data_IF_902380717561
#
_entry.id   IF_902380717561
#
_cell.length_a   1.000
_cell.length_b   1.000
_cell.length_c   1.000
_cell.angle_alpha   90.00
_cell.angle_beta   90.00
_cell.angle_gamma   90.00
#
_symmetry.space_group_name_H-M   'P 1'
#
loop_
_entity.id
_entity.type
_entity.pdbx_description
1 polymer ?
#
# COMPACT_ATOMS: atom_id res chain seq x y z
N UNK A 1 -3.14 -10.57 -3.20
CA UNK A 1 -4.58 -10.19 -3.06
C UNK A 1 -4.60 -10.99 -1.84
N UNK A 2 -5.06 -10.17 -0.99
CA UNK A 2 -5.47 -10.26 0.39
C UNK A 2 -6.92 -11.06 0.77
N UNK A 3 -6.60 -12.61 1.22
CA UNK A 3 -7.40 -13.12 1.61
C UNK A 3 -8.31 -13.57 2.91
N UNK A 4 -7.60 -12.63 3.82
CA UNK A 4 -8.05 -12.83 5.37
C UNK A 4 -7.76 -11.37 6.06
N UNK A 5 -8.24 -11.28 7.14
CA UNK A 5 -8.20 -10.31 7.88
C UNK A 5 -6.96 -9.85 8.25
N UNK A 6 -5.89 -11.11 8.61
CA UNK A 6 -4.35 -11.13 9.18
C UNK A 6 -3.44 -10.40 8.18
N UNK A 7 -3.80 -10.49 6.58
CA UNK A 7 -3.14 -9.74 5.52
C UNK A 7 -3.80 -8.84 5.07
N UNK A 8 -4.95 -8.00 5.48
CA UNK A 8 -5.40 -6.73 5.26
C UNK A 8 -4.22 -6.10 6.44
N UNK A 9 -4.28 -6.34 7.47
CA UNK A 9 -3.86 -5.79 8.75
C UNK A 9 -1.66 -5.76 8.25
N UNK A 10 -1.06 -6.81 7.32
CA UNK A 10 -0.15 -6.48 7.35
C UNK A 10 0.09 -5.78 6.25
N UNK A 11 -0.64 -5.56 4.92
CA UNK A 11 -0.98 -4.57 3.96
C UNK A 11 -0.90 -2.91 4.29
N UNK A 12 -2.00 -2.83 5.86
CA UNK A 12 -2.07 -1.51 5.93
C UNK A 12 -1.17 -1.08 6.86
N UNK A 13 -0.17 -2.19 7.28
CA UNK A 13 1.05 -1.59 8.16
C UNK A 13 2.42 -1.27 7.26
N UNK A 14 2.54 -2.11 6.08
CA UNK A 14 3.31 -2.01 4.84
C UNK A 14 2.89 -0.60 4.11
N UNK A 15 1.71 -0.27 3.74
CA UNK A 15 1.02 0.73 3.69
C UNK A 15 1.95 2.09 4.14
N UNK A 16 1.20 2.60 5.69
CA UNK A 16 2.05 2.90 6.82
C UNK A 16 3.58 3.67 6.41
N UNK A 17 4.62 2.14 6.59
CA UNK A 17 6.16 1.82 6.70
C UNK A 17 6.42 2.78 4.99
N UNK A 18 5.57 2.32 4.08
CA UNK A 18 6.24 3.02 2.37
C UNK A 18 5.90 4.66 2.14
N UNK A 19 4.89 5.15 3.09
CA UNK A 19 4.02 6.19 3.45
C UNK A 19 4.85 7.08 4.45
N UNK A 20 5.52 6.41 5.77
CA UNK A 20 6.70 7.35 5.91
C UNK A 20 7.77 7.38 5.16
N UNK A 21 8.60 6.59 4.66
CA UNK A 21 9.42 6.65 4.18
C UNK A 21 9.74 7.53 2.64
N UNK A 22 8.36 7.57 2.02
CA UNK A 22 7.86 8.79 1.02
C UNK A 22 8.14 10.33 2.29
N UNK A 23 7.44 10.57 2.99
CA UNK A 23 7.70 11.61 3.72
C UNK A 23 8.97 12.06 4.42
N UNK A 24 10.06 10.77 4.45
CA UNK A 24 10.97 11.33 5.06
C UNK A 24 11.95 12.05 3.71
N UNK A 25 11.78 11.51 2.39
CA UNK A 25 12.19 11.25 1.58
C UNK A 25 12.13 13.06 0.78
N UNK A 26 10.90 13.31 1.09
CA UNK A 26 10.05 14.54 0.69
C UNK A 26 10.87 16.21 1.78
N UNK A 27 11.59 15.40 2.44
CA UNK A 27 11.97 16.55 3.97
C UNK A 27 13.90 16.50 3.45
N UNK A 28 13.99 15.46 2.99
CA UNK A 28 15.76 15.22 2.62
C UNK A 28 16.66 15.49 1.40
N UNK A 29 15.66 14.62 0.00
CA UNK A 29 16.10 15.19 -0.80
C UNK A 29 15.73 16.45 -2.03
N UNK A 30 16.48 17.31 -2.26
CA UNK A 30 16.23 18.72 -2.82
C UNK A 30 16.22 18.78 -4.14
N UNK A 31 16.84 17.64 -4.74
CA UNK A 31 17.03 17.72 -6.54
C UNK A 31 15.47 16.71 -6.82
N UNK A 32 14.66 17.59 -7.55
CA UNK A 32 13.53 16.92 -7.92
C UNK A 32 13.29 16.42 -8.79
N UNK A 33 14.36 16.03 -9.66
CA UNK A 33 14.41 14.51 -10.75
C UNK A 33 15.16 13.27 -9.70
N UNK A 34 16.00 13.61 -9.03
CA UNK A 34 16.30 12.32 -7.60
C UNK A 34 14.85 12.10 -7.16
N UNK A 35 14.08 13.07 -6.25
CA UNK A 35 12.74 13.04 -5.77
C UNK A 35 11.98 11.93 -6.35
N UNK A 36 11.69 12.48 -7.77
CA UNK A 36 10.99 11.80 -8.49
C UNK A 36 11.24 10.42 -8.77
N UNK A 37 12.57 10.07 -8.68
CA UNK A 37 13.14 8.86 -9.25
C UNK A 37 12.77 7.92 -8.21
N UNK A 38 13.15 8.47 -6.98
CA UNK A 38 13.28 7.05 -5.58
C UNK A 38 11.83 7.41 -4.94
N UNK A 39 10.89 8.52 -5.46
CA UNK A 39 9.35 8.45 -5.03
C UNK A 39 8.59 7.33 -5.55
N UNK A 40 8.97 7.33 -7.08
CA UNK A 40 7.69 6.38 -7.98
C UNK A 40 7.71 5.62 -7.59
N UNK A 41 8.87 4.53 -7.18
CA UNK A 41 8.51 3.57 -6.62
C UNK A 41 7.64 3.10 -5.24
N UNK A 42 7.93 3.76 -4.26
CA UNK A 42 6.90 4.17 -3.49
C UNK A 42 5.54 4.23 -3.48
N UNK A 43 5.15 5.55 -4.64
CA UNK A 43 4.18 5.60 -4.48
C UNK A 43 2.93 4.44 -5.44
N UNK A 44 3.80 4.02 -6.45
CA UNK A 44 3.26 2.73 -7.47
C UNK A 44 3.04 1.38 -6.44
N UNK A 45 3.83 0.95 -5.51
CA UNK A 45 3.97 0.17 -4.49
C UNK A 45 2.69 0.43 -3.52
N UNK A 46 2.18 1.71 -3.07
CA UNK A 46 0.83 2.24 -2.40
C UNK A 46 -0.05 1.63 -3.00
N UNK A 47 -0.10 2.19 -4.34
CA UNK A 47 -1.30 2.93 -5.20
C UNK A 47 -2.00 1.15 -5.35
N UNK A 48 -0.85 0.27 -5.84
CA UNK A 48 -1.32 -1.81 -5.73
C UNK A 48 -1.56 -1.93 -4.76
N UNK A 49 -1.32 -1.78 -3.56
CA UNK A 49 -1.69 -2.15 -2.41
C UNK A 49 -2.84 -1.39 -1.72
N UNK A 50 -3.14 -0.03 -2.22
CA UNK A 50 -4.55 0.49 -1.73
C UNK A 50 -5.40 -0.04 -2.37
N UNK A 51 -5.20 -0.72 -3.74
CA UNK A 51 -6.22 -1.47 -4.73
C UNK A 51 -6.70 -2.68 -3.80
N UNK A 52 -5.69 -3.39 -3.53
CA UNK A 52 -5.79 -4.56 -2.87
C UNK A 52 -6.65 -4.87 -1.78
N UNK A 53 -6.51 -3.59 -0.81
CA UNK A 53 -7.20 -3.54 0.94
C UNK A 53 -8.38 -2.77 -0.04
N UNK A 54 -8.61 -1.94 -1.19
CA UNK A 54 -10.14 -1.96 -1.89
C UNK A 54 -10.97 -2.92 -1.93
N UNK A 55 -10.47 -3.70 -3.02
CA UNK A 55 -10.88 -4.84 -2.98
C UNK A 55 -11.63 -5.83 -2.03
N UNK A 56 -10.71 -5.58 -0.98
CA UNK A 56 -10.73 -6.83 -0.20
C UNK A 56 -12.05 -6.32 0.23
N UNK A 57 -11.98 -5.04 1.04
CA UNK A 57 -12.81 -4.47 1.55
C UNK A 57 -14.14 -4.22 0.81
N UNK A 58 -14.46 -4.53 0.13
CA UNK A 58 -15.38 -4.52 -1.59
C UNK A 58 -16.35 -5.89 -1.08
N UNK A 59 -15.77 -6.51 -0.93
CA UNK A 59 -15.98 -7.86 -0.05
C UNK A 59 -17.05 -8.26 1.14
N UNK A 60 -18.24 -8.39 1.10
CA UNK A 60 -18.61 -9.23 2.68
C UNK A 60 -18.01 -10.47 3.20
N UNK A 61 -17.56 -10.23 4.52
CA UNK A 61 -17.21 -11.49 5.00
C UNK A 61 -17.38 -12.72 4.88
N UNK A 62 -18.71 -13.09 4.18
CA UNK A 62 -19.61 -14.50 4.15
C UNK A 62 -19.13 -14.63 2.52
N UNK A 63 -18.68 -13.85 1.52
CA UNK A 63 -18.50 -14.11 0.58
C UNK A 63 -16.94 -14.53 0.42
N UNK A 64 -15.93 -14.54 1.47
CA UNK A 64 -14.35 -14.86 1.16
C UNK A 64 -14.46 -16.27 1.83
N UNK A 65 -15.92 -16.96 2.48
CA UNK A 65 -15.60 -17.92 2.67
C UNK A 65 -15.85 -19.21 1.76
N UNK A 66 -17.09 -18.45 0.92
CA UNK A 66 -17.78 -19.48 -0.14
C UNK A 66 -16.62 -19.56 -1.43
N UNK A 67 -15.28 -19.19 -1.53
CA UNK A 67 -14.56 -19.47 -2.71
C UNK A 67 -13.37 -19.58 -2.51
N UNK A 68 -13.12 -20.36 -1.11
CA UNK A 68 -12.23 -21.21 -0.41
C UNK A 68 -12.32 -22.63 -0.98
#
# INVERSE_FOLDING_TARGET
MIENDRELEVTLERIGHFQSQLRHLRKVEINPTNYRLSASGFISEIDRMQLEVREYLSMLPSQIETTA
#
